data_IF_253616546131
#
_entry.id   IF_253616546131
#
_cell.length_a   1.000
_cell.length_b   1.000
_cell.length_c   1.000
_cell.angle_alpha   90.00
_cell.angle_beta   90.00
_cell.angle_gamma   90.00
#
_symmetry.space_group_name_H-M   'P 1'
#
loop_
_entity.id
_entity.type
_entity.pdbx_description
1 polymer ?
#
# COMPACT_ATOMS: atom_id res chain seq x y z
N UNK A 1 32.70 -4.69 -0.49
CA UNK A 1 33.38 -2.93 -1.04
C UNK A 1 34.04 -2.35 0.46
N UNK A 2 34.72 -1.44 -0.26
CA UNK A 2 35.96 -1.04 0.68
C UNK A 2 34.40 0.36 1.75
N UNK A 3 34.84 0.89 2.50
CA UNK A 3 34.28 1.19 3.95
C UNK A 3 33.27 2.83 2.88
N UNK A 4 34.42 3.65 2.51
CA UNK A 4 34.48 4.56 1.41
C UNK A 4 33.40 4.66 0.25
N UNK A 5 33.70 3.68 -0.21
CA UNK A 5 32.63 3.62 -1.50
C UNK A 5 30.98 3.26 -1.15
N UNK A 6 31.15 2.77 0.09
CA UNK A 6 29.24 2.86 0.66
C UNK A 6 29.14 4.31 0.97
N UNK A 7 29.88 4.93 1.62
CA UNK A 7 29.57 6.18 1.88
C UNK A 7 29.17 7.20 0.91
N UNK A 8 30.07 7.38 -0.57
CA UNK A 8 29.55 7.71 -1.27
C UNK A 8 28.44 7.73 -2.05
N UNK A 9 28.16 6.22 -2.11
CA UNK A 9 26.94 5.65 -2.95
C UNK A 9 25.31 6.11 -2.22
N UNK A 10 25.85 6.11 -0.77
CA UNK A 10 24.63 6.49 0.07
C UNK A 10 24.73 7.90 0.18
N UNK A 11 25.68 9.23 -0.40
CA UNK A 11 25.48 10.25 -0.32
C UNK A 11 24.71 11.00 -1.31
N UNK A 12 25.35 9.80 -2.59
CA UNK A 12 24.55 9.99 -4.12
C UNK A 12 23.01 9.66 -4.17
N UNK A 13 22.51 8.69 -3.06
CA UNK A 13 21.89 8.56 -3.20
C UNK A 13 20.53 8.93 -2.61
N UNK A 14 21.21 10.07 -1.25
CA UNK A 14 20.79 10.91 -0.42
C UNK A 14 20.17 12.28 -1.55
N UNK A 15 21.03 12.57 -2.41
CA UNK A 15 20.71 13.52 -2.64
C UNK A 15 19.99 12.98 -4.25
N UNK A 16 20.09 12.28 -4.68
CA UNK A 16 19.09 12.17 -5.75
C UNK A 16 17.21 11.66 -5.34
N UNK A 17 17.48 11.10 -3.50
CA UNK A 17 15.93 11.19 -2.39
C UNK A 17 15.67 12.30 -2.44
N UNK A 18 16.24 13.42 -2.18
CA UNK A 18 16.00 15.15 -1.87
C UNK A 18 15.51 15.52 -3.55
N UNK A 19 15.89 15.64 -4.40
CA UNK A 19 15.53 15.76 -5.85
C UNK A 19 14.80 15.56 -6.43
N UNK A 20 13.98 13.89 -5.65
CA UNK A 20 12.77 13.28 -6.23
C UNK A 20 11.22 13.57 -5.43
N UNK A 21 11.90 15.02 -5.01
CA UNK A 21 10.49 15.67 -4.20
C UNK A 21 9.73 14.54 -3.00
N UNK A 22 10.25 13.57 -2.51
CA UNK A 22 10.19 13.03 -1.02
C UNK A 22 9.94 13.74 0.04
N UNK A 23 9.16 13.83 0.61
CA UNK A 23 9.55 14.34 2.10
C UNK A 23 9.68 13.24 3.22
N UNK A 24 8.82 12.12 3.17
CA UNK A 24 9.57 11.03 3.62
C UNK A 24 8.96 9.77 2.55
N UNK A 25 9.91 8.55 3.10
CA UNK A 25 9.07 7.29 2.46
C UNK A 25 10.52 6.03 3.18
N UNK A 26 9.05 5.37 3.15
CA UNK A 26 9.84 3.90 3.77
C UNK A 26 10.09 2.95 2.48
N UNK A 27 11.12 2.15 2.46
CA UNK A 27 11.21 1.31 1.58
C UNK A 27 10.78 -0.11 1.61
N UNK A 28 10.18 -0.96 0.93
CA UNK A 28 9.13 -1.35 1.40
C UNK A 28 9.48 -2.70 0.05
N UNK A 29 9.89 -4.21 0.48
CA UNK A 29 9.49 -5.19 -0.40
C UNK A 29 8.35 -4.92 -1.33
N UNK A 30 8.11 -5.29 -2.58
CA UNK A 30 7.14 -5.40 -3.33
C UNK A 30 6.59 -6.60 -3.88
N UNK A 31 5.11 -7.24 -3.51
CA UNK A 31 4.91 -7.98 -4.22
C UNK A 31 3.47 -7.78 -5.03
N UNK A 32 2.84 -8.74 -5.85
CA UNK A 32 2.42 -8.50 -7.14
C UNK A 32 1.08 -9.92 -6.95
N UNK A 33 -0.41 -9.28 -6.18
CA UNK A 33 -1.41 -10.01 -6.23
C UNK A 33 -1.76 -10.70 -7.20
N UNK A 34 -1.20 -11.09 -8.53
CA UNK A 34 -1.69 -11.83 -9.80
C UNK A 34 -0.23 -12.79 -10.24
N UNK A 35 0.54 -12.67 -9.43
CA UNK A 35 1.61 -13.92 -9.49
C UNK A 35 1.51 -14.89 -8.35
N UNK A 36 0.54 -14.80 -7.19
CA UNK A 36 0.37 -15.86 -6.21
C UNK A 36 0.19 -16.64 -6.54
N UNK A 37 0.47 -17.96 -5.84
CA UNK A 37 0.70 -19.45 -6.42
C UNK A 37 -0.81 -20.04 -6.27
N UNK A 38 -1.50 -19.50 -5.72
CA UNK A 38 -3.29 -19.74 -5.06
C UNK A 38 -4.16 -19.78 -6.52
N UNK A 39 -3.74 -19.36 -7.20
CA UNK A 39 -4.42 -18.95 -8.58
C UNK A 39 -5.88 -18.36 -8.18
N UNK A 40 -6.09 -17.41 -6.78
CA UNK A 40 -6.90 -16.51 -6.49
C UNK A 40 -6.16 -15.09 -6.27
N UNK A 41 -5.40 -14.82 -7.12
CA UNK A 41 -4.41 -13.30 -7.19
C UNK A 41 -5.50 -12.51 -7.22
N UNK A 42 -6.70 -12.44 -8.39
CA UNK A 42 -7.30 -11.52 -8.59
C UNK A 42 -8.57 -10.57 -7.37
N UNK A 43 -8.65 -11.34 -6.27
CA UNK A 43 -9.17 -11.35 -4.84
C UNK A 43 -8.09 -11.04 -3.96
N UNK A 44 -6.81 -10.68 -3.78
CA UNK A 44 -5.49 -11.23 -2.72
C UNK A 44 -5.01 -9.63 -2.80
N UNK A 45 -5.68 -8.80 -3.16
CA UNK A 45 -4.93 -7.27 -2.98
C UNK A 45 -4.45 -7.08 -1.35
N UNK A 46 -5.52 -7.57 -0.54
CA UNK A 46 -5.40 -7.44 1.23
C UNK A 46 -4.41 -8.26 1.31
N UNK A 47 -4.16 -9.71 1.42
CA UNK A 47 -2.82 -10.24 1.55
C UNK A 47 -1.47 -9.76 1.01
N UNK A 48 -1.78 -9.29 -0.48
CA UNK A 48 -0.75 -9.17 -1.03
C UNK A 48 0.28 -7.50 -0.54
N UNK A 49 -0.87 -7.03 0.05
CA UNK A 49 -0.53 -5.64 0.72
C UNK A 49 0.32 -6.03 2.55
N UNK A 50 -0.78 -7.16 2.87
CA UNK A 50 -0.42 -7.70 4.63
C UNK A 50 0.84 -7.99 4.49
N UNK A 51 1.10 -8.53 3.19
CA UNK A 51 2.38 -9.63 3.29
C UNK A 51 4.01 -8.41 2.83
N UNK A 52 3.71 -7.50 1.85
CA UNK A 52 4.57 -6.59 2.04
C UNK A 52 4.91 -5.92 3.29
N UNK A 53 3.96 -5.59 4.20
CA UNK A 53 4.12 -5.23 5.54
C UNK A 53 4.85 -6.36 6.50
N UNK A 54 4.27 -7.44 6.64
CA UNK A 54 4.99 -8.29 7.02
C UNK A 54 6.74 -8.36 6.39
N UNK A 55 6.60 -8.78 5.41
CA UNK A 55 8.06 -8.51 4.89
C UNK A 55 9.11 -7.44 5.19
N UNK A 56 8.20 -6.08 5.33
CA UNK A 56 9.23 -5.63 5.76
C UNK A 56 9.84 -5.33 7.01
N UNK A 57 9.04 -6.02 7.77
CA UNK A 57 9.72 -6.46 9.55
C UNK A 57 10.38 -7.68 9.53
N UNK A 58 10.27 -8.14 8.21
CA UNK A 58 11.14 -9.79 7.83
C UNK A 58 10.71 -10.79 8.35
N UNK A 59 9.07 -11.45 8.53
CA UNK A 59 8.26 -12.24 9.16
C UNK A 59 8.20 -13.12 8.16
N UNK A 60 7.82 -12.48 6.53
CA UNK A 60 7.94 -13.65 5.97
C UNK A 60 9.09 -13.10 4.54
N UNK A 61 9.06 -14.02 3.58
CA UNK A 61 9.88 -13.53 2.56
C UNK A 61 9.13 -12.98 1.22
N UNK A 62 7.63 -13.83 1.22
CA UNK A 62 6.96 -13.80 -0.21
C UNK A 62 5.65 -13.83 0.00
N UNK A 63 5.05 -13.37 -0.55
CA UNK A 63 3.30 -13.48 -0.44
C UNK A 63 2.10 -14.65 0.16
N UNK A 64 3.22 -15.87 -1.04
CA UNK A 64 2.62 -17.02 -0.88
C UNK A 64 3.42 -17.78 0.09
N UNK A 65 4.20 -17.13 0.87
CA UNK A 65 4.66 -17.60 2.49
C UNK A 65 3.42 -16.89 3.28
N UNK A 66 3.01 -15.69 3.26
CA UNK A 66 2.32 -14.83 3.76
C UNK A 66 0.39 -15.68 3.82
N UNK A 67 0.30 -16.10 2.61
CA UNK A 67 -0.90 -16.29 2.30
C UNK A 67 -1.17 -18.13 2.79
N UNK A 68 -0.39 -18.63 3.05
CA UNK A 68 -0.90 -20.18 3.53
C UNK A 68 -0.72 -19.71 5.29
N UNK A 69 -0.32 -18.49 6.05
CA UNK A 69 -0.20 -18.28 7.26
C UNK A 69 -1.67 -17.79 7.58
N UNK A 70 -1.84 -16.96 6.41
CA UNK A 70 -3.15 -16.38 6.41
C UNK A 70 -4.25 -17.11 6.11
N UNK A 71 -4.09 -18.19 5.64
CA UNK A 71 -5.41 -19.08 5.25
C UNK A 71 -5.50 -20.04 6.46
N UNK A 72 -5.08 -20.09 7.44
CA UNK A 72 -5.56 -20.59 8.78
C UNK A 72 -6.44 -19.93 9.61
N UNK A 73 -6.48 -18.79 9.03
CA UNK A 73 -7.30 -17.60 9.97
C UNK A 73 -8.73 -17.41 9.31
N UNK A 74 -8.72 -17.91 8.08
CA UNK A 74 -9.95 -17.54 7.26
C UNK A 74 -9.49 -16.99 5.72
N UNK A 75 -10.77 -16.11 5.17
CA UNK A 75 -10.55 -15.56 3.86
C UNK A 75 -9.32 -14.29 3.59
N UNK A 76 -9.25 -14.38 2.26
CA UNK A 76 -8.39 -13.17 2.45
C UNK A 76 -8.93 -11.46 1.99
N UNK A 77 -10.11 -12.05 2.20
CA UNK A 77 -10.90 -10.45 2.48
C UNK A 77 -10.88 -10.45 3.58
N UNK A 78 -10.74 -10.86 4.42
CA UNK A 78 -11.42 -10.95 5.86
C UNK A 78 -10.36 -10.22 6.61
N UNK A 79 -10.99 -9.07 7.47
CA UNK A 79 -9.97 -8.28 8.10
C UNK A 79 -10.16 -8.97 9.01
N UNK A 80 -10.31 -9.28 10.16
CA UNK A 80 -10.06 -10.91 11.11
C UNK A 80 -9.25 -11.70 10.90
N UNK A 81 -9.08 -12.13 9.65
CA UNK A 81 -7.76 -13.15 9.26
C UNK A 81 -6.78 -12.62 8.65
N UNK A 82 -6.61 -11.33 8.40
CA UNK A 82 -5.51 -10.46 8.09
C UNK A 82 -4.84 -10.29 9.59
N UNK A 83 -5.15 -9.45 10.54
CA UNK A 83 -5.36 -9.13 11.80
C UNK A 83 -4.78 -10.35 12.27
N UNK A 84 -5.45 -11.71 12.92
CA UNK A 84 -5.14 -12.69 13.15
C UNK A 84 -3.81 -12.79 12.61
N UNK A 85 -3.41 -13.13 11.36
CA UNK A 85 -1.87 -13.31 10.48
C UNK A 85 -0.69 -12.82 10.99
N UNK A 86 -1.28 -11.22 11.00
CA UNK A 86 -0.14 -10.22 11.06
C UNK A 86 0.39 -10.64 12.63
N UNK A 87 -0.56 -10.76 13.51
CA UNK A 87 -0.07 -10.56 15.36
C UNK A 87 0.48 -12.56 15.26
N UNK A 88 0.42 -13.43 14.75
CA UNK A 88 0.51 -14.45 15.01
C UNK A 88 2.17 -14.82 14.22
N UNK A 89 2.51 -13.84 13.40
CA UNK A 89 3.68 -12.96 13.02
C UNK A 89 4.38 -12.27 14.06
N UNK A 90 4.13 -11.83 15.47
CA UNK A 90 4.57 -11.07 15.86
C UNK A 90 4.23 -9.68 15.80
N UNK A 91 3.78 -9.41 14.97
CA UNK A 91 3.21 -7.71 14.22
C UNK A 91 2.11 -7.78 15.40
N UNK A 92 2.23 -6.05 16.09
CA UNK A 92 1.20 -5.40 16.71
C UNK A 92 0.20 -5.03 15.33
N UNK A 93 -0.91 -5.41 15.41
CA UNK A 93 -1.80 -4.75 14.00
C UNK A 93 -3.13 -4.47 14.58
N UNK A 94 -3.71 -3.15 14.42
CA UNK A 94 -5.09 -2.88 14.48
C UNK A 94 -5.49 -2.58 13.47
N UNK A 95 -7.24 -2.69 13.17
CA UNK A 95 -8.07 -1.63 12.30
C UNK A 95 -8.70 -0.63 12.94
N UNK A 96 -8.83 0.71 12.12
CA UNK A 96 -9.30 1.88 12.91
C UNK A 96 -10.52 1.91 11.25
N UNK A 97 -11.42 2.25 11.27
CA UNK A 97 -12.64 3.20 10.77
C UNK A 97 -12.54 4.56 10.67
N UNK A 98 -12.08 5.24 11.28
CA UNK A 98 -11.74 6.39 11.82
C UNK A 98 -10.04 7.12 11.35
N UNK A 99 -9.98 6.27 10.35
CA UNK A 99 -8.27 6.92 9.53
C UNK A 99 -8.27 8.18 9.29
N UNK A 100 -7.54 8.85 9.04
CA UNK A 100 -6.80 10.61 8.50
C UNK A 100 -5.95 10.50 8.29
N UNK A 101 -5.34 11.73 7.17
CA UNK A 101 -4.66 11.66 6.61
C UNK A 101 -3.00 12.38 7.84
N UNK A 102 -3.48 12.78 8.94
CA UNK A 102 -2.26 12.93 9.94
C UNK A 102 -1.95 12.12 10.47
N UNK A 103 -3.40 10.82 10.70
CA UNK A 103 -2.79 9.59 11.58
C UNK A 103 -1.96 8.90 10.54
N UNK A 104 -2.00 8.54 9.11
CA UNK A 104 -1.25 7.95 8.61
C UNK A 104 0.21 8.58 8.05
N UNK A 105 0.29 10.03 8.06
CA UNK A 105 1.63 11.07 8.20
C UNK A 105 2.87 10.40 9.62
N UNK A 106 1.88 10.73 10.62
CA UNK A 106 2.35 10.60 12.15
C UNK A 106 2.74 8.97 11.65
N UNK A 107 2.21 7.76 11.03
CA UNK A 107 2.97 6.33 11.19
C UNK A 107 4.21 6.55 10.54
N UNK A 108 3.99 7.15 8.85
CA UNK A 108 4.65 7.49 8.01
C UNK A 108 6.22 7.50 9.03
N UNK A 109 5.94 8.82 9.86
CA UNK A 109 7.43 9.61 10.46
C UNK A 109 7.67 8.67 11.50
N UNK A 110 6.93 8.02 12.04
CA UNK A 110 7.12 6.47 12.66
C UNK A 110 8.09 5.66 12.56
N UNK A 111 7.97 5.68 10.93
CA UNK A 111 8.74 4.62 10.14
C UNK A 111 8.28 3.32 10.00
N UNK A 112 6.26 3.29 10.30
CA UNK A 112 5.72 2.36 10.18
C UNK A 112 4.64 2.68 8.88
N UNK A 113 4.71 1.85 7.97
CA UNK A 113 3.87 1.54 6.33
C UNK A 113 2.50 0.94 7.10
N UNK A 114 1.83 1.96 6.77
CA UNK A 114 0.20 2.06 6.59
C UNK A 114 -0.62 1.48 5.53
N UNK A 115 -1.43 -0.16 5.83
CA UNK A 115 -2.05 -0.57 5.25
C UNK A 115 -3.67 0.18 4.86
N UNK A 116 -4.03 0.55 3.69
CA UNK A 116 -5.32 1.06 3.27
C UNK A 116 -6.23 0.69 2.42
N UNK A 117 -7.43 0.46 2.97
CA UNK A 117 -8.58 0.39 2.19
C UNK A 117 -9.21 1.08 1.36
N UNK A 118 -9.52 0.69 -0.03
CA UNK A 118 -10.25 2.34 -0.51
C UNK A 118 -11.13 1.68 -2.06
N UNK A 119 -11.72 2.27 -2.09
CA UNK A 119 -12.73 1.97 -3.68
C UNK A 119 -12.15 2.01 -4.85
N UNK A 120 -12.15 0.91 -5.94
CA UNK A 120 -11.46 1.44 -6.46
C UNK A 120 -12.28 1.41 -7.88
N UNK A 121 -14.12 0.93 -7.37
CA UNK A 121 -14.61 1.35 -8.94
C UNK A 121 -15.29 2.65 -9.34
N UNK A 122 -15.77 3.38 -10.21
CA UNK A 122 -16.39 4.89 -10.00
C UNK A 122 -15.35 5.44 -11.30
N UNK A 123 -15.75 5.82 -11.74
CA UNK A 123 -15.08 6.91 -12.67
C UNK A 123 -15.56 8.44 -12.84
N UNK A 124 -14.56 9.12 -11.55
CA UNK A 124 -15.01 10.32 -11.31
C UNK A 124 -15.08 11.39 -12.68
N UNK A 125 -14.37 11.27 -13.51
CA UNK A 125 -14.13 12.00 -13.88
C UNK A 125 -15.42 12.19 -15.71
N UNK A 126 -15.88 11.17 -14.98
CA UNK A 126 -17.55 11.25 -16.05
C UNK A 126 -18.66 11.64 -14.56
N UNK A 127 -18.24 11.63 -13.93
CA UNK A 127 -19.46 12.02 -12.74
C UNK A 127 -20.29 10.92 -11.54
N UNK A 128 -19.07 9.62 -12.03
CA UNK A 128 -19.62 8.61 -11.11
C UNK A 128 -18.72 8.34 -10.26
N UNK A 129 -18.87 8.45 -8.91
CA UNK A 129 -18.48 8.54 -7.31
C UNK A 129 -18.00 7.25 -7.15
N UNK A 130 -16.81 6.88 -6.23
CA UNK A 130 -16.40 5.81 -5.67
C UNK A 130 -17.46 4.97 -5.52
N UNK A 131 -17.70 3.83 -5.57
CA UNK A 131 -19.10 3.29 -5.01
C UNK A 131 -18.59 1.49 -4.93
N UNK A 132 -19.55 0.70 -4.51
CA UNK A 132 -19.59 -0.31 -4.14
C UNK A 132 -20.80 -1.08 -3.90
N UNK A 133 -21.33 -1.60 -5.59
CA UNK A 133 -22.72 -2.39 -5.56
C UNK A 133 -21.89 -3.56 -6.49
N UNK A 134 -21.42 -4.31 -5.85
CA UNK A 134 -21.24 -5.66 -5.76
C UNK A 134 -19.89 -5.70 -5.42
N UNK A 135 -19.21 -7.46 -6.01
CA UNK A 135 -18.18 -7.60 -5.14
C UNK A 135 -16.86 -7.11 -5.86
N UNK A 136 -15.88 -6.82 -5.51
CA UNK A 136 -14.45 -6.67 -6.32
C UNK A 136 -14.55 -5.03 -6.03
N UNK A 137 -15.15 -4.06 -5.69
CA UNK A 137 -15.17 -3.02 -5.32
C UNK A 137 -14.29 -2.54 -4.48
N UNK A 138 -13.41 -2.75 -3.46
CA UNK A 138 -12.83 -2.83 -2.70
C UNK A 138 -11.47 -2.96 -2.71
N UNK A 139 -10.39 -2.37 -2.37
CA UNK A 139 -8.93 -2.93 -2.70
C UNK A 139 -7.99 -2.44 -1.35
N UNK A 140 -6.82 -2.75 -1.29
CA UNK A 140 -6.17 -2.76 0.00
C UNK A 140 -4.72 -2.37 -0.91
N UNK A 141 -4.01 -1.51 -0.45
CA UNK A 141 -2.38 -1.14 -0.65
C UNK A 141 -1.84 -0.67 0.74
N UNK A 142 -0.67 -0.30 0.29
CA UNK A 142 -0.09 -0.09 1.48
C UNK A 142 0.98 1.62 1.15
N UNK A 143 0.38 2.78 1.81
CA UNK A 143 0.91 3.76 2.08
C UNK A 143 2.20 3.68 2.83
N UNK A 144 3.24 4.05 1.95
CA UNK A 144 4.92 3.78 2.59
C UNK A 144 5.53 5.29 2.53
N UNK A 145 4.84 6.34 2.02
CA UNK A 145 5.27 7.78 2.17
C UNK A 145 4.61 8.34 1.87
N UNK A 146 4.97 9.84 1.84
CA UNK A 146 4.21 10.98 1.31
C UNK A 146 5.50 11.90 0.66
N UNK A 147 4.49 12.97 -0.39
CA UNK A 147 5.47 13.98 -0.94
C UNK A 147 4.90 14.96 -1.15
N UNK A 148 5.87 16.34 -1.32
CA UNK A 148 4.89 17.79 -1.26
C UNK A 148 3.87 18.28 0.18
N UNK A 149 4.03 18.19 1.02
CA UNK A 149 3.21 17.83 2.12
C UNK A 149 2.42 19.46 2.43
N UNK A 150 3.94 20.17 2.13
CA UNK A 150 3.39 22.04 2.13
C UNK A 150 2.86 22.13 1.04
N UNK A 151 3.10 21.53 -0.15
CA UNK A 151 2.28 22.37 -1.73
C UNK A 151 1.04 21.68 -1.39
N UNK A 152 -0.04 22.42 -2.49
CA UNK A 152 -0.97 22.67 -2.61
C UNK A 152 -1.40 21.33 -3.46
N UNK A 153 -0.87 20.38 -3.82
CA UNK A 153 -1.12 19.26 -4.21
C UNK A 153 -0.35 17.97 -4.05
N UNK A 154 -0.34 17.50 -2.38
CA UNK A 154 0.52 16.72 -1.59
C UNK A 154 0.36 15.10 -2.57
N UNK A 155 1.04 14.28 -2.28
CA UNK A 155 0.92 13.02 -2.26
C UNK A 155 1.45 11.73 -1.71
N UNK A 156 0.73 10.85 -1.51
CA UNK A 156 0.89 9.17 -1.11
C UNK A 156 1.68 8.65 -2.37
N UNK A 157 2.49 8.00 -1.49
CA UNK A 157 3.63 7.45 -2.23
C UNK A 157 3.09 5.81 -1.66
N UNK A 158 2.56 4.85 -2.83
CA UNK A 158 1.85 3.58 -2.17
C UNK A 158 2.67 2.93 -2.89
N UNK A 159 2.50 1.36 -2.15
CA UNK A 159 2.58 0.04 -2.65
C UNK A 159 1.81 -0.53 -2.95
N UNK A 160 1.16 -0.87 -4.54
CA UNK A 160 -0.25 -1.01 -4.96
C UNK A 160 -0.25 -2.62 -5.68
N UNK A 161 -0.78 -3.49 -4.65
CA UNK A 161 -0.50 -5.33 -5.10
C UNK A 161 -1.07 -5.09 -6.72
N UNK A 162 -1.76 -4.68 -7.47
CA UNK A 162 -2.94 -5.02 -8.49
C UNK A 162 -1.97 -3.94 -9.74
N UNK A 163 -0.95 -2.91 -9.23
CA UNK A 163 -0.42 -2.31 -10.51
C UNK A 163 -0.41 -0.92 -10.49
N UNK A 164 -0.72 0.12 -11.74
CA UNK A 164 -0.88 1.13 -11.08
C UNK A 164 -2.29 1.61 -10.86
N UNK A 165 -3.25 2.33 -9.57
CA UNK A 165 -4.02 2.62 -9.54
C UNK A 165 -4.41 4.06 -10.16
N UNK A 166 -5.68 4.10 -10.96
CA UNK A 166 -6.04 5.39 -11.42
C UNK A 166 -7.07 5.97 -10.66
N UNK A 167 -6.36 6.85 -10.20
CA UNK A 167 -7.59 7.44 -8.81
C UNK A 167 -8.62 8.20 -9.35
N UNK A 168 -8.55 8.83 -10.33
CA UNK A 168 -9.91 9.24 -11.23
C UNK A 168 -10.42 8.72 -12.19
N UNK A 169 -9.98 7.60 -12.72
CA UNK A 169 -10.70 6.78 -13.61
C UNK A 169 -11.47 5.52 -12.67
N UNK A 170 -10.57 5.43 -12.23
CA UNK A 170 -11.16 4.20 -11.39
C UNK A 170 -10.11 2.68 -11.76
N UNK A 171 -10.02 1.90 -11.46
CA UNK A 171 -9.44 0.71 -11.10
C UNK A 171 -7.90 0.80 -11.42
N UNK A 172 -7.45 0.12 -12.56
CA UNK A 172 -6.14 0.11 -12.86
C UNK A 172 -5.38 -0.46 -13.69
N UNK A 173 -3.96 0.53 -14.08
CA UNK A 173 -3.94 0.29 -15.89
C UNK A 173 -2.57 -0.66 -15.84
N UNK A 174 -1.70 -0.22 -15.69
CA UNK A 174 -0.52 -0.98 -15.51
C UNK A 174 -0.17 -2.14 -14.47
N UNK A 175 -0.41 -3.14 -15.00
CA UNK A 175 -0.02 -4.10 -13.49
C UNK A 175 1.62 -4.76 -13.05
N UNK A 176 2.69 -3.95 -13.79
CA UNK A 176 3.71 -3.99 -13.53
C UNK A 176 4.37 -2.51 -12.83
N UNK A 177 3.33 -1.38 -12.58
CA UNK A 177 4.07 -0.55 -12.11
C UNK A 177 3.10 -0.21 -10.70
N UNK A 178 2.89 -0.78 -10.11
CA UNK A 178 2.58 -0.13 -8.48
C UNK A 178 3.40 -0.36 -7.26
N UNK A 179 5.13 -0.44 -7.58
CA UNK A 179 5.75 0.07 -6.72
C UNK A 179 6.11 1.35 -6.86
N UNK A 180 6.26 2.27 -5.46
CA UNK A 180 6.18 3.65 -5.29
C UNK A 180 5.56 4.58 -6.25
N UNK A 181 4.14 4.10 -6.42
CA UNK A 181 3.53 4.55 -7.18
C UNK A 181 3.17 5.88 -6.19
N UNK A 182 2.78 7.22 -7.16
CA UNK A 182 2.89 8.27 -6.70
C UNK A 182 1.34 9.12 -7.31
N UNK A 183 0.07 9.01 -5.53
CA UNK A 183 -0.92 9.47 -5.79
C UNK A 183 -1.42 10.94 -5.78
N UNK A 184 -2.09 11.46 -6.34
CA UNK A 184 -2.63 12.57 -4.81
C UNK A 184 -3.54 12.63 -4.30
N UNK A 185 -3.25 13.00 -3.43
CA UNK A 185 -3.91 12.94 -1.60
C UNK A 185 -5.38 13.42 -2.29
N UNK A 186 -5.71 14.84 -2.66
CA UNK A 186 -7.38 14.74 -2.64
C UNK A 186 -8.01 13.98 -3.53
N UNK A 187 -7.44 13.06 -4.64
CA UNK A 187 -7.82 11.90 -5.65
C UNK A 187 -8.29 10.13 -4.69
N UNK A 188 -7.56 10.47 -3.67
CA UNK A 188 -7.50 8.95 -2.76
C UNK A 188 -8.50 9.19 -1.92
N UNK A 189 -8.46 10.41 -1.44
CA UNK A 189 -9.44 11.01 0.07
C UNK A 189 -11.29 10.33 -0.45
N UNK A 190 -11.02 11.20 -1.80
CA UNK A 190 -12.42 10.83 -2.39
C UNK A 190 -13.18 9.20 -2.21
N UNK A 191 -12.02 8.17 -2.32
CA UNK A 191 -11.75 6.81 -2.43
C UNK A 191 -11.87 6.32 -1.49
N UNK A 192 -11.40 6.78 -0.51
CA UNK A 192 -10.88 5.87 0.73
C UNK A 192 -12.08 6.90 1.75
N UNK A 193 -12.96 7.47 2.02
CA UNK A 193 -13.46 8.37 2.67
C UNK A 193 -14.88 7.44 2.32
N UNK A 194 -15.43 7.15 0.67
CA UNK A 194 -16.41 6.23 0.78
C UNK A 194 -16.47 4.85 1.02
N UNK A 195 -15.50 4.25 1.62
CA UNK A 195 -15.28 3.34 1.93
C UNK A 195 -15.60 3.12 3.35
N UNK A 196 -15.65 4.11 4.12
CA UNK A 196 -16.48 4.10 5.43
C UNK A 196 -15.16 4.66 6.80
#
# INVERSE_FOLDING_TARGET
MPPELLEEHEADWFQAWKESGYDQQIFMPYFKQLDNETGTGYRECFSSAAAMVAAFYKKVRTDDEYNKIRAKYGDTTSVEAQLAALRSLGLEAEFRKDGDADMVELEIEAGRPVLVGWLHAGNMLLGEPPMCNGMGCGHWSVISGYAGKNSNDPEWIMQDPRGYPEMEKGGHSNPHLGRNVRVRQAAFYQRWQSEG
#
